data_IF_720638014515
#
_entry.id   IF_720638014515
#
_cell.length_a   1.000
_cell.length_b   1.000
_cell.length_c   1.000
_cell.angle_alpha   90.00
_cell.angle_beta   90.00
_cell.angle_gamma   90.00
#
_symmetry.space_group_name_H-M   'P 1'
#
loop_
_entity.id
_entity.type
_entity.pdbx_description
1 polymer ?
#
# COMPACT_ATOMS: atom_id res chain seq x y z
N UNK A 1 -2.50 -10.21 -14.04
CA UNK A 1 -1.42 -9.00 -14.32
C UNK A 1 -0.77 -9.29 -15.46
N UNK A 2 -0.26 -8.55 -16.77
CA UNK A 2 0.81 -8.59 -17.71
C UNK A 2 2.06 -8.55 -17.17
N UNK A 3 2.94 -9.44 -17.13
CA UNK A 3 4.57 -9.84 -16.81
C UNK A 3 5.53 -7.92 -17.08
N UNK A 4 3.97 -6.90 -17.77
CA UNK A 4 5.14 -5.77 -17.97
C UNK A 4 4.66 -5.09 -16.77
N UNK A 5 2.91 -5.16 -15.81
CA UNK A 5 3.35 -4.73 -15.11
C UNK A 5 3.80 -5.04 -13.80
N UNK A 6 4.26 -6.26 -13.45
CA UNK A 6 4.71 -6.87 -12.65
C UNK A 6 6.44 -5.73 -12.31
N UNK A 7 6.50 -5.33 -13.68
CA UNK A 7 8.23 -4.63 -13.85
C UNK A 7 7.87 -3.16 -13.25
N UNK A 8 6.64 -2.77 -12.74
CA UNK A 8 6.27 -1.01 -12.65
C UNK A 8 6.03 -1.14 -10.86
N UNK A 9 5.88 -2.44 -10.12
CA UNK A 9 5.67 -2.19 -8.81
C UNK A 9 6.71 -3.53 -8.37
N UNK A 10 6.70 -2.77 -6.83
CA UNK A 10 7.57 -3.61 -5.78
C UNK A 10 6.67 -3.94 -4.59
N UNK A 11 5.95 -5.23 -5.24
CA UNK A 11 5.51 -6.21 -3.80
C UNK A 11 5.59 -5.56 -2.70
N UNK A 12 5.34 -5.19 -1.39
CA UNK A 12 5.47 -5.59 0.08
C UNK A 12 5.15 -6.88 0.51
N UNK A 13 3.53 -7.01 0.52
CA UNK A 13 2.96 -8.49 0.53
C UNK A 13 1.97 -8.43 -0.29
N UNK A 14 1.43 -9.32 -0.72
CA UNK A 14 0.35 -9.99 -1.11
C UNK A 14 -0.38 -11.42 -0.94
N UNK A 15 -1.62 -11.51 -0.47
CA UNK A 15 -2.56 -12.96 -0.77
C UNK A 15 -3.63 -12.74 -2.08
N UNK A 16 -3.39 -11.70 -2.66
CA UNK A 16 -4.44 -12.02 -3.62
C UNK A 16 -3.94 -13.22 -5.16
N UNK A 17 -2.42 -13.50 -5.34
CA UNK A 17 -1.98 -14.63 -6.01
C UNK A 17 -0.71 -15.32 -5.14
N UNK A 18 -1.43 -15.88 -4.19
CA UNK A 18 -0.93 -17.03 -3.37
C UNK A 18 -1.08 -18.43 -4.37
N UNK A 19 0.37 -18.39 -4.57
CA UNK A 19 0.08 -19.69 -5.95
C UNK A 19 0.72 -21.08 -4.70
N UNK A 20 0.51 -22.26 -4.66
CA UNK A 20 1.13 -23.22 -3.90
C UNK A 20 2.52 -23.77 -4.64
N UNK A 21 2.14 -23.72 -6.04
CA UNK A 21 3.45 -24.44 -6.97
C UNK A 21 4.55 -23.41 -6.65
N UNK A 22 4.83 -22.21 -7.01
CA UNK A 22 5.70 -21.37 -6.34
C UNK A 22 6.40 -21.43 -4.72
N UNK A 23 5.65 -22.12 -3.72
CA UNK A 23 6.19 -22.04 -2.30
C UNK A 23 6.67 -23.54 -2.54
N UNK A 24 5.91 -24.66 -3.28
CA UNK A 24 5.68 -25.84 -3.39
C UNK A 24 7.29 -26.55 -2.72
N UNK A 25 8.70 -26.13 -3.53
CA UNK A 25 9.49 -26.98 -3.61
C UNK A 25 10.41 -26.21 -1.62
N UNK A 26 10.15 -25.17 -1.70
CA UNK A 26 10.11 -25.23 -0.34
C UNK A 26 10.12 -25.82 0.81
N UNK A 27 8.44 -25.86 0.56
CA UNK A 27 7.25 -26.27 1.44
C UNK A 27 7.32 -28.08 1.54
N UNK A 28 7.96 -28.73 0.67
CA UNK A 28 8.25 -30.19 0.14
C UNK A 28 9.61 -30.46 0.66
N UNK A 29 10.72 -29.47 0.95
CA UNK A 29 11.90 -29.73 1.67
C UNK A 29 12.10 -29.88 3.30
N UNK A 30 10.87 -28.61 3.93
CA UNK A 30 10.18 -28.92 5.51
C UNK A 30 9.13 -29.75 5.45
N UNK A 31 8.39 -30.06 4.97
CA UNK A 31 7.41 -30.83 5.64
C UNK A 31 7.26 -32.06 4.22
N UNK A 32 7.92 -33.05 3.82
CA UNK A 32 8.21 -33.68 2.96
C UNK A 32 7.31 -35.13 2.98
N UNK A 33 6.40 -35.54 2.48
CA UNK A 33 5.42 -36.08 2.25
C UNK A 33 3.75 -35.85 2.53
N UNK A 34 3.39 -34.40 3.30
CA UNK A 34 2.10 -33.70 3.35
C UNK A 34 1.67 -33.45 2.09
N UNK A 35 0.05 -33.66 2.13
CA UNK A 35 -0.79 -33.49 0.95
C UNK A 35 -0.75 -32.53 0.34
N UNK A 36 -1.36 -31.66 -0.63
CA UNK A 36 -1.50 -30.67 -0.72
C UNK A 36 -2.32 -29.70 -0.27
N UNK A 37 -2.91 -30.22 0.35
CA UNK A 37 -3.86 -29.62 1.30
C UNK A 37 -3.64 -29.14 2.56
N UNK A 38 -2.71 -29.81 3.08
CA UNK A 38 -2.17 -29.82 4.38
C UNK A 38 -0.99 -28.57 3.85
N UNK A 39 -0.22 -28.48 2.44
CA UNK A 39 1.07 -27.63 2.26
C UNK A 39 0.55 -26.46 1.72
N UNK A 40 -0.79 -25.96 1.46
CA UNK A 40 -1.58 -24.58 1.16
C UNK A 40 -2.23 -24.26 2.92
N UNK A 41 -2.50 -25.07 3.42
CA UNK A 41 -2.50 -23.94 4.89
C UNK A 41 -1.93 -23.86 5.38
N UNK A 42 -0.51 -24.65 5.14
CA UNK A 42 0.80 -24.33 5.79
C UNK A 42 0.99 -22.57 5.05
N UNK A 43 1.18 -22.62 3.42
CA UNK A 43 1.48 -21.68 2.79
C UNK A 43 0.84 -20.53 3.12
N UNK A 44 -0.63 -20.33 3.31
CA UNK A 44 -1.76 -19.38 4.07
C UNK A 44 -1.12 -18.81 5.40
N UNK A 45 -0.77 -19.81 6.38
CA UNK A 45 -0.24 -19.56 7.53
C UNK A 45 1.27 -18.74 7.42
N UNK A 46 1.88 -19.09 6.64
CA UNK A 46 3.32 -18.37 6.60
C UNK A 46 3.64 -17.12 5.96
N UNK A 47 2.37 -17.37 4.77
CA UNK A 47 2.24 -15.79 4.31
C UNK A 47 1.47 -14.85 5.34
N UNK A 48 0.98 -14.96 6.17
CA UNK A 48 0.45 -14.09 7.31
C UNK A 48 1.29 -13.59 8.13
N UNK A 49 2.24 -14.70 8.78
CA UNK A 49 3.70 -14.45 9.73
C UNK A 49 4.28 -13.96 8.25
N UNK A 50 4.43 -13.98 7.16
CA UNK A 50 5.36 -12.74 6.33
C UNK A 50 4.72 -11.44 6.96
N UNK A 51 3.54 -11.39 6.78
CA UNK A 51 2.38 -10.16 6.79
C UNK A 51 2.91 -9.40 8.49
N UNK A 52 2.99 -10.18 9.49
CA UNK A 52 3.50 -9.77 10.78
C UNK A 52 4.93 -8.97 10.33
N UNK A 53 6.07 -9.54 9.92
CA UNK A 53 7.52 -9.16 9.56
C UNK A 53 7.15 -8.04 8.81
N UNK A 54 6.40 -7.77 7.94
CA UNK A 54 6.68 -6.92 7.07
C UNK A 54 6.07 -5.83 8.04
N UNK A 55 4.82 -5.72 8.73
CA UNK A 55 4.47 -5.09 9.84
C UNK A 55 5.90 -4.24 11.20
N UNK A 56 6.87 -5.66 11.73
CA UNK A 56 7.47 -4.77 11.83
C UNK A 56 8.48 -3.98 11.39
N UNK A 57 9.01 -4.63 10.29
CA UNK A 57 10.34 -3.95 9.43
C UNK A 57 9.68 -2.49 9.13
N UNK A 58 8.64 -2.43 8.52
CA UNK A 58 8.10 -0.86 8.56
C UNK A 58 6.92 -0.30 9.82
N UNK A 59 7.58 -0.75 11.21
CA UNK A 59 7.42 0.24 12.20
C UNK A 59 8.01 1.29 12.13
N UNK A 60 7.77 2.25 11.30
CA UNK A 60 8.22 3.83 10.96
C UNK A 60 7.29 4.65 11.37
N UNK A 61 7.99 5.79 12.53
CA UNK A 61 6.82 6.82 12.80
C UNK A 61 7.45 8.06 12.03
N UNK A 62 6.25 8.51 11.70
CA UNK A 62 6.26 9.84 11.00
C UNK A 62 5.78 10.96 11.78
N UNK A 63 6.38 12.12 11.11
CA UNK A 63 6.23 13.17 11.64
C UNK A 63 4.53 13.98 11.77
N UNK A 64 3.97 13.79 10.92
CA UNK A 64 2.59 13.69 10.50
C UNK A 64 1.66 12.19 10.13
N UNK A 65 0.30 12.75 10.44
CA UNK A 65 -0.64 11.92 10.19
C UNK A 65 -0.95 11.05 8.56
N UNK A 66 -0.91 9.47 8.14
CA UNK A 66 -1.03 9.52 7.09
C UNK A 66 -2.74 9.51 6.74
N UNK A 67 -3.26 10.06 5.46
CA UNK A 67 -4.39 9.77 4.62
C UNK A 67 -4.17 8.63 3.50
N UNK A 68 -5.09 7.96 3.49
CA UNK A 68 -5.39 6.49 2.73
C UNK A 68 -6.58 7.54 2.28
N UNK A 69 -6.10 7.23 0.67
CA UNK A 69 -7.47 8.23 -0.54
C UNK A 69 -7.70 6.78 -1.48
N UNK A 70 -9.21 6.26 -1.09
CA UNK A 70 -9.90 4.89 -1.30
C UNK A 70 -10.86 5.18 -3.41
N UNK A 71 -10.21 4.72 -3.79
CA UNK A 71 -11.25 4.33 -5.03
C UNK A 71 -12.14 3.16 -4.65
N UNK A 72 -13.10 3.24 -4.43
CA UNK A 72 -13.85 2.15 -3.47
C UNK A 72 -15.14 1.87 -4.67
N UNK A 73 -15.16 -0.03 -4.75
CA UNK A 73 -15.82 -0.87 -5.78
C UNK A 73 -16.83 -0.88 -5.05
N UNK A 74 -18.07 -0.96 -5.20
CA UNK A 74 -19.65 -0.58 -4.60
C UNK A 74 -20.35 -2.02 -5.66
N UNK A 75 -21.53 -2.61 -5.62
CA UNK A 75 -22.10 -3.18 -6.43
C UNK A 75 -22.93 -2.38 -6.88
N UNK A 76 -23.39 -0.53 -6.54
CA UNK A 76 -23.78 0.24 -7.46
C UNK A 76 -22.97 0.79 -8.00
N UNK A 77 -21.55 0.76 -8.24
CA UNK A 77 -20.64 1.78 -8.78
C UNK A 77 -19.17 2.35 -7.89
N UNK A 78 -18.71 3.13 -8.51
CA UNK A 78 -17.36 3.29 -7.84
C UNK A 78 -17.89 4.98 -7.05
N UNK A 79 -16.59 4.52 -5.78
CA UNK A 79 -16.88 6.22 -4.94
C UNK A 79 -15.11 6.25 -4.59
N UNK A 80 -15.17 7.61 -4.29
CA UNK A 80 -14.14 8.29 -3.40
C UNK A 80 -14.07 8.30 -2.84
N UNK A 81 -13.23 8.23 -1.43
CA UNK A 81 -13.24 8.29 -0.06
C UNK A 81 -11.86 8.67 0.77
N UNK A 82 -12.04 9.00 1.63
CA UNK A 82 -10.67 8.82 2.42
C UNK A 82 -10.73 8.38 3.65
N UNK A 83 -9.65 8.13 4.41
CA UNK A 83 -9.42 7.48 6.26
C UNK A 83 -8.23 7.98 6.70
N UNK A 84 -8.12 8.80 7.85
CA UNK A 84 -7.21 9.29 7.88
C UNK A 84 -6.74 7.47 8.88
N UNK A 85 -5.41 7.62 9.29
CA UNK A 85 -4.53 7.04 10.01
C UNK A 85 -3.50 7.87 10.72
N UNK A 86 -4.17 8.39 11.76
CA UNK A 86 -3.82 9.45 12.83
C UNK A 86 -2.26 8.93 13.54
N UNK A 87 -2.05 7.92 13.45
CA UNK A 87 -0.69 7.51 14.43
C UNK A 87 0.71 7.64 13.70
N UNK A 88 0.36 8.34 12.16
CA UNK A 88 1.72 8.32 11.06
C UNK A 88 2.54 7.19 11.14
N UNK A 89 2.48 6.46 11.29
CA UNK A 89 2.90 5.10 11.22
C UNK A 89 2.43 4.04 9.76
N UNK A 90 3.62 3.99 9.65
CA UNK A 90 3.70 3.39 7.79
C UNK A 90 3.04 1.61 8.57
N UNK A 91 3.63 0.82 9.19
CA UNK A 91 3.01 -0.19 9.28
C UNK A 91 1.20 -0.47 9.24
N UNK A 92 1.02 0.54 10.49
CA UNK A 92 -0.62 0.86 9.86
C UNK A 92 -1.16 1.10 9.35
N UNK A 93 -0.58 1.40 7.48
CA UNK A 93 -1.09 0.77 6.37
C UNK A 93 -1.40 -0.53 6.33
N UNK A 94 -1.02 -1.69 6.78
CA UNK A 94 -0.77 -2.98 6.54
C UNK A 94 -1.82 -3.38 6.89
N UNK A 95 -3.03 -2.87 6.94
CA UNK A 95 -3.98 -3.46 8.07
C UNK A 95 -5.24 -3.43 6.67
N UNK A 96 -6.42 -4.01 6.36
CA UNK A 96 -7.41 -4.29 6.12
C UNK A 96 -8.40 -5.27 6.24
N UNK A 97 -9.99 -4.91 5.93
CA UNK A 97 -10.62 -5.51 6.83
C UNK A 97 -11.48 -6.53 5.47
N UNK A 98 -10.99 -6.50 4.07
CA UNK A 98 -11.32 -7.14 2.93
C UNK A 98 -10.89 -8.24 2.96
N UNK A 99 -11.47 -9.05 1.89
CA UNK A 99 -11.02 -10.61 1.75
C UNK A 99 -9.75 -11.18 1.44
N UNK A 100 -9.26 -10.03 0.48
CA UNK A 100 -7.82 -10.17 -0.16
C UNK A 100 -6.81 -8.57 -0.49
N UNK A 101 -5.96 -8.74 -0.43
CA UNK A 101 -4.85 -7.52 -0.09
C UNK A 101 -3.63 -8.09 -0.93
N UNK A 102 -3.05 -6.72 -1.37
CA UNK A 102 -1.78 -6.60 -2.08
C UNK A 102 -1.28 -5.08 -1.75
N UNK A 103 -0.43 -4.85 -0.69
CA UNK A 103 0.14 -3.54 -0.57
C UNK A 103 1.77 -3.63 -1.58
N UNK A 104 2.16 -2.64 -2.20
CA UNK A 104 3.23 -2.67 -3.26
C UNK A 104 3.43 -0.93 -3.51
N UNK A 105 4.78 -0.54 -3.55
CA UNK A 105 5.30 0.52 -4.17
C UNK A 105 4.88 0.96 -5.73
N UNK A 106 4.52 1.48 -5.97
CA UNK A 106 4.53 1.65 -7.15
C UNK A 106 5.53 2.49 -8.19
N UNK A 107 5.61 2.64 -9.72
CA UNK A 107 6.71 3.02 -10.44
C UNK A 107 6.50 4.84 -9.64
N UNK A 108 5.66 5.72 -9.17
CA UNK A 108 5.84 6.68 -8.39
C UNK A 108 6.24 6.99 -7.60
N UNK A 109 6.56 6.05 -6.85
CA UNK A 109 7.26 5.35 -5.63
C UNK A 109 6.08 6.01 -4.34
N UNK A 110 4.55 5.61 -4.95
CA UNK A 110 3.50 6.04 -3.65
C UNK A 110 3.64 4.10 -3.21
N UNK A 111 3.20 4.44 -2.02
CA UNK A 111 2.62 3.15 -1.62
C UNK A 111 0.93 3.27 -1.94
N UNK A 112 0.78 1.56 -2.38
CA UNK A 112 -0.53 1.34 -2.92
C UNK A 112 -0.87 0.11 -2.15
N UNK A 113 -2.40 -0.25 -2.48
CA UNK A 113 -3.03 -1.13 -1.87
C UNK A 113 -3.94 -1.55 -3.07
N UNK A 114 -4.37 -2.82 -3.73
CA UNK A 114 -5.00 -3.13 -4.19
C UNK A 114 -5.98 -4.15 -2.96
N UNK A 115 -7.56 -4.35 -2.94
CA UNK A 115 -7.67 -4.56 -2.00
C UNK A 115 -9.39 -5.40 -2.53
N UNK A 116 -10.00 -6.79 -2.40
CA UNK A 116 -10.29 -7.74 -2.75
C UNK A 116 -12.05 -8.07 -1.71
N UNK A 117 -12.98 -7.81 -1.56
CA UNK A 117 -13.95 -8.08 -0.90
C UNK A 117 -15.22 -8.47 -2.08
N UNK A 118 -16.19 -9.16 -1.70
CA UNK A 118 -17.29 -9.84 -2.34
C UNK A 118 -18.29 -9.03 -3.21
N UNK A 119 -18.30 -7.30 -2.80
CA UNK A 119 -18.68 -6.89 -3.74
C UNK A 119 -18.01 -5.85 -4.84
N UNK A 120 -16.83 -6.02 -4.63
CA UNK A 120 -15.67 -5.55 -5.72
C UNK A 120 -14.36 -5.30 -5.66
N UNK A 121 -13.86 -4.44 -5.67
CA UNK A 121 -12.18 -4.25 -5.86
C UNK A 121 -11.84 -2.38 -4.79
N UNK A 122 -11.29 -2.76 -4.32
CA UNK A 122 -11.18 -0.72 -3.56
C UNK A 122 -8.87 -0.85 -4.01
N UNK A 123 -8.85 0.39 -4.22
CA UNK A 123 -7.76 0.61 -4.89
C UNK A 123 -7.50 2.04 -3.76
N UNK A 124 -6.24 1.78 -3.08
CA UNK A 124 -5.86 2.75 -2.04
C UNK A 124 -4.43 3.62 -2.63
N UNK A 125 -4.38 4.90 -2.07
CA UNK A 125 -3.09 5.49 -2.03
C UNK A 125 -2.66 6.12 -0.65
N UNK A 126 -1.86 5.60 -0.36
CA UNK A 126 -1.04 5.99 1.47
C UNK A 126 -0.69 7.19 0.99
N UNK A 127 -0.41 8.41 1.49
CA UNK A 127 0.21 9.68 1.43
C UNK A 127 0.16 10.03 3.11
N UNK A 128 1.48 10.87 3.46
CA UNK A 128 1.92 11.05 4.73
C UNK A 128 1.36 12.96 4.17
N UNK A 129 0.66 13.40 5.08
CA UNK A 129 0.71 15.09 5.15
C UNK A 129 2.11 15.76 5.32
N UNK A 130 2.78 17.48 4.32
CA UNK A 130 3.86 17.55 4.66
C UNK A 130 3.76 18.35 5.88
N UNK A 131 5.17 18.52 6.57
CA UNK A 131 4.96 19.68 8.20
C UNK A 131 4.49 20.90 7.39
N UNK A 132 4.14 21.64 8.36
CA UNK A 132 3.72 23.15 8.16
C UNK A 132 1.96 23.01 7.28
N UNK A 133 2.13 21.84 6.86
CA UNK A 133 0.15 22.15 6.04
C UNK A 133 -0.75 22.47 7.21
N UNK A 134 -1.74 23.74 6.97
CA UNK A 134 -2.69 23.86 7.62
C UNK A 134 -3.50 23.03 7.94
N UNK A 135 -4.60 23.40 8.52
CA UNK A 135 -6.03 22.21 8.94
C UNK A 135 -6.69 22.54 7.87
N UNK A 136 -6.98 23.86 7.14
CA UNK A 136 -7.53 24.43 5.95
C UNK A 136 -7.12 23.89 4.74
N UNK A 137 -5.94 23.63 4.61
CA UNK A 137 -5.33 22.75 3.53
C UNK A 137 -5.53 21.45 3.13
N UNK A 138 -5.68 20.67 4.65
CA UNK A 138 -6.27 19.40 4.91
C UNK A 138 -7.50 19.21 4.55
N UNK A 139 -8.52 20.16 5.12
CA UNK A 139 -9.85 20.02 4.94
C UNK A 139 -10.09 19.96 3.45
N UNK A 140 -9.54 21.30 2.63
CA UNK A 140 -9.66 21.46 1.05
C UNK A 140 -9.60 20.19 0.37
N UNK A 141 -8.62 19.66 1.16
CA UNK A 141 -8.25 18.51 0.19
C UNK A 141 -9.47 17.12 0.55
N UNK A 142 -9.67 17.13 1.58
CA UNK A 142 -10.64 15.93 2.09
C UNK A 142 -11.76 16.23 1.02
N UNK A 143 -12.07 17.46 1.04
CA UNK A 143 -13.55 17.98 0.55
C UNK A 143 -13.18 17.41 -0.70
N UNK A 144 -11.99 17.56 -1.68
CA UNK A 144 -12.30 17.23 -3.06
C UNK A 144 -11.95 15.89 -2.80
N UNK A 145 -11.34 15.14 -2.22
CA UNK A 145 -11.76 13.45 -2.05
C UNK A 145 -12.80 13.09 -2.34
N UNK A 146 -13.58 13.63 -0.67
CA UNK A 146 -14.91 13.46 -0.97
C UNK A 146 -16.37 13.86 -1.65
N UNK A 147 -15.88 14.68 -2.58
CA UNK A 147 -16.54 15.26 -3.66
C UNK A 147 -15.72 14.82 -5.31
N UNK A 148 -14.78 13.60 -5.42
CA UNK A 148 -14.29 12.85 -6.70
C UNK A 148 -13.80 13.86 -7.41
N UNK A 149 -13.06 14.92 -6.67
CA UNK A 149 -12.65 15.93 -7.43
C UNK A 149 -10.57 16.16 -7.31
N UNK A 150 -10.35 15.40 -6.44
CA UNK A 150 -8.85 15.20 -5.92
C UNK A 150 -7.96 14.86 -7.03
N UNK A 151 -7.15 15.71 -7.73
CA UNK A 151 -6.37 15.31 -9.08
C UNK A 151 -5.27 15.49 -8.17
N UNK A 152 -4.12 14.12 -9.01
CA UNK A 152 -2.79 14.48 -8.33
C UNK A 152 -1.95 15.37 -7.79
N UNK A 153 -2.14 16.74 -8.20
CA UNK A 153 -1.62 17.85 -8.23
C UNK A 153 -1.83 18.30 -6.76
N UNK A 154 -3.26 18.16 -6.90
CA UNK A 154 -3.97 18.51 -5.15
C UNK A 154 -3.42 17.62 -4.25
N UNK A 155 -2.85 16.59 -4.02
CA UNK A 155 -2.70 15.29 -3.00
C UNK A 155 -1.32 15.85 -2.75
N UNK A 156 -0.68 16.07 -4.35
CA UNK A 156 1.15 15.65 -4.01
C UNK A 156 1.25 17.63 -3.80
N UNK A 157 0.40 18.14 -3.75
CA UNK A 157 0.54 19.77 -3.40
C UNK A 157 0.93 20.07 -1.41
N UNK A 158 0.18 18.86 -1.20
CA UNK A 158 0.24 19.16 0.73
C UNK A 158 0.30 17.72 1.57
N UNK A 159 1.50 16.74 0.36
CA UNK A 159 1.24 15.45 0.57
C UNK A 159 2.76 15.01 0.43
N UNK A 160 3.59 13.83 1.02
CA UNK A 160 4.90 13.51 0.75
C UNK A 160 4.24 11.88 0.33
N UNK A 161 5.12 11.51 -0.66
CA UNK A 161 4.67 9.37 -0.88
C UNK A 161 5.62 8.83 0.57
N UNK A 162 5.04 7.86 0.64
CA UNK A 162 5.62 6.48 1.98
C UNK A 162 7.15 6.13 1.03
N UNK A 163 6.92 5.67 -0.20
CA UNK A 163 7.88 4.89 -0.84
C UNK A 163 9.46 4.97 -0.89
N UNK A 164 9.82 6.03 -0.29
CA UNK A 164 11.17 6.58 -0.08
C UNK A 164 11.50 6.47 1.28
N UNK A 165 10.51 5.91 2.25
CA UNK A 165 10.97 5.59 3.53
C UNK A 165 10.96 3.87 3.37
N UNK A 166 10.12 3.09 2.56
CA UNK A 166 9.80 1.66 2.68
C UNK A 166 10.65 1.54 1.63
N UNK A 167 11.43 2.01 0.41
CA UNK A 167 12.50 2.01 -0.40
C UNK A 167 13.88 2.03 0.55
N UNK A 168 13.81 2.92 1.71
CA UNK A 168 15.08 2.66 2.42
C UNK A 168 14.97 1.35 3.39
N UNK A 169 14.15 0.60 3.80
CA UNK A 169 14.58 -0.48 4.35
C UNK A 169 14.91 -1.81 3.70
N UNK A 170 14.01 -1.68 2.56
CA UNK A 170 14.21 -3.01 1.44
C UNK A 170 15.51 -2.55 0.26
N UNK A 171 15.62 -1.61 -0.18
CA UNK A 171 16.76 -1.34 -0.91
C UNK A 171 16.40 -1.46 -2.45
N UNK A 172 15.02 -1.42 -2.57
CA UNK A 172 14.80 -1.47 -3.95
C UNK A 172 15.00 0.02 -4.39
N UNK A 173 15.30 0.82 -6.18
CA UNK A 173 15.42 2.09 -6.40
C UNK A 173 14.17 2.79 -6.48
N UNK A 174 13.76 3.93 -6.24
CA UNK A 174 12.88 4.90 -6.52
C UNK A 174 12.69 6.29 -8.03
N UNK A 175 12.43 6.19 -8.55
CA UNK A 175 12.91 7.02 -9.00
C UNK A 175 12.83 8.57 -8.53
N UNK A 176 14.16 9.52 -8.66
CA UNK A 176 13.88 11.03 -7.80
C UNK A 176 13.31 11.62 -8.15
N UNK A 177 12.56 12.57 -7.30
CA UNK A 177 11.62 13.41 -7.22
C UNK A 177 12.63 14.54 -7.62
N UNK A 178 12.20 15.26 -9.07
CA UNK A 178 12.91 16.36 -9.36
C UNK A 178 12.90 16.91 -8.40
N UNK A 179 14.06 17.70 -7.81
CA UNK A 179 13.76 18.95 -7.05
C UNK A 179 13.65 20.02 -7.43
N UNK A 180 12.45 21.06 -7.31
CA UNK A 180 11.98 22.25 -7.21
C UNK A 180 13.14 22.99 -6.55
N UNK A 181 14.28 23.36 -7.32
CA UNK A 181 14.99 24.40 -6.32
C UNK A 181 13.98 25.31 -5.55
N UNK A 182 13.99 25.20 -4.61
CA UNK A 182 13.45 26.19 -3.35
C UNK A 182 14.67 26.91 -2.67
N UNK A 183 16.12 27.28 -3.56
CA UNK A 183 16.34 28.17 -3.17
C UNK A 183 16.90 29.48 -4.37
N UNK A 184 16.07 30.01 -4.33
CA UNK A 184 16.44 31.61 -4.71
C UNK A 184 15.38 32.57 -4.98
N UNK A 185 15.19 32.93 -3.73
CA UNK A 185 14.28 34.46 -2.92
C UNK A 185 14.79 34.53 -1.66
#
# INVERSE_FOLDING_TARGET
>A
MSRQEQNDRHIIWSDISLDLDDWRESLEELYPGYSDDELYDIMVKSNAENLYDERVNLNIQLSQPIIVIGDLGRWNGRVSGYKMIDSGNIKDCLYSDTDYNEWYVDKYGDLRADAVHHDGTNHYLYRVFKDGVTDTQIENLQDKIYNGKATRADITRVTKRLGDDIAGVYGFPIPKQRQTNEQAR
#
